data_IF_483478757218
#
_entry.id   IF_483478757218
#
_cell.length_a   1.000
_cell.length_b   1.000
_cell.length_c   1.000
_cell.angle_alpha   90.00
_cell.angle_beta   90.00
_cell.angle_gamma   90.00
#
_symmetry.space_group_name_H-M   'P 1'
#
loop_
_entity.id
_entity.type
_entity.pdbx_description
1 polymer ?
#
# COMPACT_ATOMS: atom_id res chain seq x y z
N UNK A 1 -44.86 -57.91 9.08
CA UNK A 1 -44.83 -59.68 10.22
C UNK A 1 -44.18 -59.15 11.18
N UNK A 2 -44.44 -59.51 12.51
CA UNK A 2 -43.90 -60.06 13.71
C UNK A 2 -42.56 -59.27 14.41
N UNK A 3 -42.70 -58.27 15.33
CA UNK A 3 -42.97 -58.13 16.87
C UNK A 3 -41.97 -59.03 17.28
N UNK A 4 -41.03 -58.53 18.04
CA UNK A 4 -40.90 -59.07 19.70
C UNK A 4 -39.69 -58.33 20.21
N UNK A 5 -40.49 -57.68 21.47
CA UNK A 5 -39.87 -57.01 22.83
C UNK A 5 -39.30 -57.85 23.74
N UNK A 6 -38.10 -57.46 24.47
CA UNK A 6 -37.92 -58.18 25.58
C UNK A 6 -37.62 -57.10 26.05
N UNK A 7 -37.72 -56.91 27.78
CA UNK A 7 -37.68 -56.21 28.44
C UNK A 7 -36.56 -56.46 29.84
N UNK A 8 -36.02 -55.60 30.82
CA UNK A 8 -35.78 -56.34 32.05
C UNK A 8 -34.37 -56.19 32.08
N UNK A 9 -33.45 -55.33 33.12
CA UNK A 9 -34.01 -54.31 34.62
C UNK A 9 -33.00 -54.01 34.88
N UNK A 10 -33.17 -53.38 35.91
CA UNK A 10 -32.68 -52.63 36.98
C UNK A 10 -31.50 -52.54 37.68
N UNK A 11 -30.52 -51.48 38.14
CA UNK A 11 -29.70 -51.51 38.93
C UNK A 11 -28.97 -50.34 39.46
N UNK A 12 -29.80 -49.67 40.74
CA UNK A 12 -29.60 -48.56 41.25
C UNK A 12 -28.51 -48.69 42.08
N UNK A 13 -27.51 -48.00 41.83
CA UNK A 13 -26.52 -47.54 43.05
C UNK A 13 -25.98 -45.97 42.96
N UNK A 14 -26.51 -45.36 44.23
CA UNK A 14 -26.45 -43.81 44.10
C UNK A 14 -25.26 -43.91 45.57
N UNK A 15 -24.15 -42.68 44.89
CA UNK A 15 -23.26 -42.02 46.31
C UNK A 15 -22.59 -40.98 45.41
N UNK A 16 -23.48 -39.58 45.46
CA UNK A 16 -22.90 -38.57 46.37
C UNK A 16 -21.81 -38.16 46.39
N UNK A 17 -21.58 -36.59 46.12
CA UNK A 17 -20.87 -35.78 46.02
C UNK A 17 -19.71 -35.36 45.96
N UNK A 18 -18.85 -34.45 45.30
CA UNK A 18 -18.58 -33.06 46.34
C UNK A 18 -18.14 -32.13 45.17
N UNK A 19 -18.27 -31.00 45.49
CA UNK A 19 -18.36 -30.16 44.28
C UNK A 19 -17.39 -29.37 44.94
N UNK A 20 -16.44 -29.22 43.74
CA UNK A 20 -15.66 -27.94 44.15
C UNK A 20 -15.49 -27.34 42.26
N UNK A 21 -16.03 -26.09 42.83
CA UNK A 21 -15.64 -25.02 41.29
C UNK A 21 -14.54 -24.72 42.05
N UNK A 22 -13.48 -24.37 40.98
CA UNK A 22 -12.76 -23.59 41.09
C UNK A 22 -12.21 -22.99 39.30
N UNK A 23 -12.71 -22.11 39.33
CA UNK A 23 -12.73 -21.38 37.58
C UNK A 23 -11.22 -20.12 38.20
N UNK A 24 -10.23 -20.97 37.42
CA UNK A 24 -9.42 -20.54 37.11
C UNK A 24 -9.35 -20.10 35.55
N UNK A 25 -9.79 -18.93 35.43
CA UNK A 25 -9.47 -18.33 33.84
C UNK A 25 -8.43 -17.94 34.63
N UNK A 26 -7.23 -18.52 34.03
CA UNK A 26 -6.06 -18.26 33.17
C UNK A 26 -6.19 -17.68 32.24
N UNK A 27 -5.83 -16.44 31.78
CA UNK A 27 -5.91 -15.55 30.82
C UNK A 27 -4.21 -16.14 30.34
N UNK A 28 -4.07 -16.82 29.03
CA UNK A 28 -3.19 -17.40 28.88
C UNK A 28 -2.48 -15.92 28.37
N UNK A 29 -1.76 -15.23 28.72
CA UNK A 29 -0.85 -14.37 28.12
C UNK A 29 0.22 -14.99 27.16
N UNK A 30 -0.09 -15.01 25.68
CA UNK A 30 0.78 -15.28 24.64
C UNK A 30 2.75 -14.78 25.35
N UNK A 31 2.93 -15.78 25.41
CA UNK A 31 4.54 -15.80 26.28
C UNK A 31 5.14 -15.67 24.52
N UNK A 32 5.32 -14.34 23.94
CA UNK A 32 5.43 -13.74 22.65
C UNK A 32 6.89 -13.71 22.41
N UNK A 33 7.66 -14.44 23.45
CA UNK A 33 9.14 -14.16 22.85
C UNK A 33 9.62 -15.63 22.97
N UNK A 34 9.68 -16.41 22.59
CA UNK A 34 10.61 -17.88 21.81
C UNK A 34 10.90 -17.11 20.34
N UNK A 35 12.29 -16.65 19.78
CA UNK A 35 12.57 -17.13 18.95
C UNK A 35 12.19 -18.16 18.12
N UNK A 36 11.80 -18.13 17.20
CA UNK A 36 11.26 -19.34 16.46
C UNK A 36 11.94 -19.21 14.41
N UNK A 37 12.81 -20.30 14.11
CA UNK A 37 13.07 -20.20 12.52
C UNK A 37 11.51 -20.21 11.91
N UNK A 38 11.12 -19.52 11.19
CA UNK A 38 10.67 -19.48 10.06
C UNK A 38 10.79 -19.45 8.18
N UNK A 39 10.78 -20.12 7.37
CA UNK A 39 11.11 -20.36 6.00
C UNK A 39 9.96 -19.40 5.43
N UNK A 40 10.43 -18.39 4.82
CA UNK A 40 10.16 -17.09 4.06
C UNK A 40 10.17 -17.60 2.62
N UNK A 41 9.22 -18.04 1.69
CA UNK A 41 9.31 -17.70 -0.16
C UNK A 41 9.45 -16.32 -0.11
N UNK A 42 10.22 -15.80 -0.69
CA UNK A 42 10.47 -14.68 -1.38
C UNK A 42 9.58 -14.30 -2.73
N UNK A 43 10.17 -13.41 -2.94
CA UNK A 43 9.61 -13.19 -5.00
C UNK A 43 10.71 -13.24 -5.88
N UNK A 44 11.80 -13.58 -5.45
CA UNK A 44 12.87 -14.10 -6.57
C UNK A 44 12.45 -14.88 -7.77
N UNK A 45 13.26 -14.91 -9.19
CA UNK A 45 12.93 -15.74 -9.92
C UNK A 45 14.26 -16.45 -10.22
N UNK A 46 14.15 -17.92 -10.22
CA UNK A 46 13.22 -18.61 -9.67
C UNK A 46 13.18 -18.76 -7.96
N UNK A 47 12.08 -18.57 -7.28
CA UNK A 47 11.58 -18.01 -5.87
C UNK A 47 12.39 -19.06 -4.95
N UNK A 48 13.22 -18.17 -4.09
CA UNK A 48 13.82 -18.94 -3.19
C UNK A 48 12.84 -19.08 -2.01
N UNK A 49 13.27 -19.89 -1.14
CA UNK A 49 13.01 -19.92 -0.03
C UNK A 49 14.33 -19.76 1.49
N UNK A 50 13.94 -18.68 2.20
CA UNK A 50 14.94 -17.88 3.18
C UNK A 50 14.59 -18.15 4.57
N UNK A 51 15.45 -18.44 5.27
CA UNK A 51 15.02 -19.06 6.34
C UNK A 51 15.57 -18.02 7.53
N UNK A 52 14.80 -17.45 8.34
CA UNK A 52 14.76 -16.24 9.59
C UNK A 52 14.38 -16.66 10.43
N UNK A 53 15.40 -15.89 11.46
CA UNK A 53 15.11 -16.08 12.96
C UNK A 53 13.91 -14.86 13.33
N UNK A 54 12.34 -15.15 13.88
CA UNK A 54 11.58 -14.42 14.11
C UNK A 54 11.00 -14.21 15.23
N UNK A 55 10.64 -12.97 16.23
CA UNK A 55 10.70 -11.70 15.12
C UNK A 55 11.82 -11.31 15.07
N UNK A 56 11.97 -10.52 13.78
CA UNK A 56 13.09 -9.60 12.95
C UNK A 56 12.84 -7.93 14.30
N UNK A 57 13.45 -7.94 14.57
CA UNK A 57 13.72 -6.81 15.32
C UNK A 57 14.42 -5.37 14.79
N UNK A 58 15.24 -6.01 13.59
CA UNK A 58 16.09 -5.11 12.87
C UNK A 58 16.20 -5.26 11.25
N UNK A 59 15.43 -4.39 10.74
CA UNK A 59 15.05 -4.58 8.89
C UNK A 59 15.68 -3.51 8.39
N UNK A 60 16.30 -3.75 7.44
CA UNK A 60 17.52 -2.92 6.16
C UNK A 60 16.53 -3.11 5.24
N UNK A 61 16.37 -2.01 4.25
CA UNK A 61 15.50 -1.94 3.31
C UNK A 61 16.26 -0.78 2.09
N UNK A 62 16.52 -0.90 0.44
CA UNK A 62 16.97 -0.17 -0.16
C UNK A 62 15.50 0.03 -0.74
N UNK A 63 14.14 -0.60 -0.80
CA UNK A 63 12.79 -0.41 -1.71
C UNK A 63 12.38 0.25 -0.90
N UNK A 64 12.25 2.45 -1.50
CA UNK A 64 11.70 3.29 -1.23
C UNK A 64 9.97 3.01 -0.65
N UNK A 65 9.45 2.20 -0.88
CA UNK A 65 7.83 1.81 -0.25
C UNK A 65 8.02 0.62 0.77
N UNK A 66 8.61 0.03 0.64
CA UNK A 66 8.39 -1.08 1.80
C UNK A 66 8.50 -1.02 3.25
N UNK A 67 9.03 0.21 3.49
CA UNK A 67 9.39 0.93 5.23
C UNK A 67 7.57 1.14 5.55
N UNK A 68 7.18 1.99 4.74
CA UNK A 68 5.87 1.94 5.23
C UNK A 68 4.55 0.42 5.11
N UNK A 69 4.71 -0.49 4.56
CA UNK A 69 4.39 -1.71 4.54
C UNK A 69 4.40 -2.50 6.33
N UNK A 70 5.72 -1.93 6.58
CA UNK A 70 6.60 -2.34 7.43
C UNK A 70 6.07 -1.79 8.75
N UNK A 71 5.81 -0.33 8.93
CA UNK A 71 4.54 0.40 9.50
C UNK A 71 3.59 -0.05 9.79
N UNK A 72 2.78 -0.58 8.63
CA UNK A 72 1.50 -0.57 8.51
C UNK A 72 1.71 -2.30 9.75
N UNK A 73 1.80 -3.02 8.73
CA UNK A 73 1.97 -4.47 10.07
C UNK A 73 2.46 -4.23 10.59
N UNK A 74 3.71 -3.91 11.42
CA UNK A 74 3.69 -3.29 13.14
C UNK A 74 3.15 -2.13 14.05
N UNK A 75 1.81 -1.71 12.76
CA UNK A 75 0.72 -0.76 13.98
C UNK A 75 1.36 0.39 14.06
N UNK A 76 2.16 1.32 13.23
CA UNK A 76 2.45 2.50 13.27
C UNK A 76 4.16 2.38 13.92
N UNK A 77 4.71 1.44 14.27
CA UNK A 77 5.96 1.67 15.14
C UNK A 77 7.15 1.81 13.69
N UNK A 78 8.42 2.60 14.03
CA UNK A 78 9.13 2.67 13.09
C UNK A 78 10.68 2.17 13.24
N UNK A 79 10.25 1.43 14.81
CA UNK A 79 11.24 0.99 15.69
C UNK A 79 12.18 -0.04 14.98
N UNK A 80 11.36 -1.06 14.23
CA UNK A 80 12.23 -2.39 13.67
C UNK A 80 12.65 -1.34 11.92
N UNK A 81 12.66 -0.61 11.78
CA UNK A 81 14.20 -0.14 10.43
C UNK A 81 14.91 0.82 10.66
N UNK A 82 15.93 -0.05 10.89
CA UNK A 82 17.38 0.50 11.36
C UNK A 82 18.19 1.15 10.04
N UNK A 83 17.73 0.83 8.83
CA UNK A 83 18.26 1.45 7.18
C UNK A 83 17.45 1.64 6.53
N UNK A 84 17.20 2.72 5.73
CA UNK A 84 16.67 2.81 4.72
C UNK A 84 16.98 3.66 3.34
N UNK A 85 16.25 3.73 2.52
CA UNK A 85 16.60 4.45 1.12
C UNK A 85 16.79 5.80 1.60
N UNK A 86 17.92 6.53 0.94
CA UNK A 86 17.46 8.20 0.93
C UNK A 86 16.19 8.74 0.40
N UNK A 87 15.64 8.35 -0.45
CA UNK A 87 14.47 8.89 -1.03
C UNK A 87 13.65 8.43 -0.02
N UNK A 88 13.22 7.61 1.03
CA UNK A 88 12.02 7.25 2.27
C UNK A 88 12.08 8.52 2.99
N UNK A 89 13.89 8.94 3.12
CA UNK A 89 13.74 9.65 4.54
C UNK A 89 13.60 11.47 3.76
N UNK A 90 13.88 11.36 2.53
CA UNK A 90 13.26 12.87 2.00
C UNK A 90 12.11 13.20 1.66
N UNK A 91 11.20 11.60 1.52
CA UNK A 91 9.51 12.10 1.49
C UNK A 91 9.48 12.27 2.78
N UNK A 92 9.76 11.71 3.93
CA UNK A 92 9.44 11.66 4.96
C UNK A 92 9.31 12.46 5.50
N UNK A 93 10.86 13.78 5.54
CA UNK A 93 10.78 14.92 5.29
C UNK A 93 9.40 15.95 4.76
N UNK A 94 9.11 15.85 3.99
CA UNK A 94 8.31 16.54 3.10
C UNK A 94 6.57 15.95 2.99
N UNK A 95 6.26 15.21 3.70
CA UNK A 95 5.11 14.73 3.68
C UNK A 95 4.14 14.44 4.91
N UNK A 96 3.02 14.10 4.96
CA UNK A 96 2.56 13.97 6.40
C UNK A 96 3.51 12.67 7.46
N UNK A 97 3.93 11.54 7.04
CA UNK A 97 4.30 10.76 7.48
C UNK A 97 5.70 11.37 8.41
N UNK A 98 6.39 12.38 8.33
CA UNK A 98 7.52 13.90 9.59
C UNK A 98 6.39 14.44 10.29
N UNK A 99 5.32 14.54 9.97
CA UNK A 99 4.72 15.00 11.09
C UNK A 99 4.09 14.29 12.00
N UNK A 100 3.56 12.89 11.52
CA UNK A 100 3.34 12.48 12.36
C UNK A 100 3.58 11.16 13.24
N UNK A 101 4.91 11.07 12.79
CA UNK A 101 6.20 10.13 13.58
C UNK A 101 7.21 10.86 12.81
N UNK A 102 7.61 11.84 13.89
CA UNK A 102 8.73 12.57 13.91
C UNK A 102 10.67 11.64 13.86
N UNK A 103 10.68 10.58 14.32
CA UNK A 103 11.68 9.85 13.95
C UNK A 103 11.82 8.91 12.69
N UNK A 104 10.89 9.09 12.18
CA UNK A 104 10.88 8.99 10.26
C UNK A 104 11.94 9.41 9.61
N UNK A 105 11.76 10.59 9.74
CA UNK A 105 13.13 12.15 9.51
C UNK A 105 14.15 11.62 9.55
N UNK A 106 14.56 10.82 10.49
CA UNK A 106 16.07 10.44 10.84
C UNK A 106 16.49 9.11 10.90
N UNK A 107 15.93 8.82 10.25
CA UNK A 107 16.45 7.03 9.94
C UNK A 107 17.83 6.83 9.35
N UNK A 108 18.53 5.81 9.69
CA UNK A 108 19.96 5.91 9.16
C UNK A 108 19.65 5.42 7.55
N UNK A 109 20.59 6.38 6.75
CA UNK A 109 20.36 6.14 5.42
C UNK A 109 21.46 4.92 5.15
N UNK A 110 21.44 3.81 4.40
CA UNK A 110 21.75 2.95 3.89
C UNK A 110 22.00 2.67 2.42
N UNK A 111 21.39 3.23 1.56
CA UNK A 111 21.10 3.38 0.23
C UNK A 111 20.77 4.61 -0.44
N UNK A 112 21.45 4.79 -2.07
CA UNK A 112 20.95 5.62 -2.53
C UNK A 112 19.74 5.41 -3.42
N UNK A 113 19.88 6.69 -4.85
CA UNK A 113 18.54 6.33 -6.34
C UNK A 113 19.37 4.99 -7.04
N UNK A 114 20.27 4.47 -6.70
CA UNK A 114 20.85 3.09 -7.56
C UNK A 114 20.38 1.82 -6.65
N UNK A 115 20.53 1.97 -5.13
CA UNK A 115 19.57 1.23 -4.86
C UNK A 115 20.68 0.26 -3.95
N UNK A 116 22.02 0.62 -4.61
CA UNK A 116 23.40 -0.18 -3.45
C UNK A 116 22.99 -0.18 -2.74
N UNK A 117 23.31 -1.17 -1.34
CA UNK A 117 23.72 -1.16 -0.05
C UNK A 117 24.91 -1.55 0.49
N UNK A 118 25.71 -1.41 0.80
CA UNK A 118 27.12 -1.54 1.64
C UNK A 118 26.78 -2.61 2.81
N UNK A 119 27.02 -3.89 2.31
CA UNK A 119 26.96 -5.18 3.27
C UNK A 119 27.72 -4.56 5.12
N UNK A 120 29.01 -4.15 4.91
CA UNK A 120 29.38 -3.31 6.23
C UNK A 120 28.63 -2.19 7.18
N UNK A 121 27.64 -1.48 6.25
CA UNK A 121 26.68 -0.52 6.81
C UNK A 121 25.75 -1.49 7.93
N UNK A 122 25.39 -2.73 7.25
CA UNK A 122 24.27 -3.53 7.35
C UNK A 122 24.81 -3.86 8.59
N UNK A 123 26.23 -4.67 8.26
CA UNK A 123 27.01 -5.59 9.46
C UNK A 123 26.66 -4.67 11.15
N UNK A 124 27.07 -3.38 10.91
CA UNK A 124 27.53 -2.18 11.80
C UNK A 124 26.19 -1.58 12.47
N UNK A 125 25.07 -1.75 11.92
CA UNK A 125 23.40 -1.80 11.82
C UNK A 125 22.99 -2.71 13.10
N UNK A 126 23.88 -4.59 13.19
CA UNK A 126 23.36 -5.04 13.72
C UNK A 126 22.07 -5.56 12.93
N UNK A 127 22.23 -5.79 11.43
CA UNK A 127 20.34 -5.84 10.52
C UNK A 127 20.35 -7.56 10.64
N UNK A 128 19.13 -7.79 11.08
CA UNK A 128 18.67 -9.34 11.04
C UNK A 128 18.01 -9.83 9.32
N UNK A 129 17.79 -8.76 8.57
CA UNK A 129 17.27 -9.22 7.39
C UNK A 129 17.36 -7.69 6.48
N UNK A 130 17.58 -7.87 5.10
CA UNK A 130 17.83 -7.13 4.42
C UNK A 130 16.20 -7.31 2.91
N UNK A 131 15.70 -6.15 2.78
CA UNK A 131 14.71 -6.37 2.12
C UNK A 131 15.57 -5.36 0.46
N UNK A 132 15.23 -6.08 -0.11
CA UNK A 132 15.96 -5.37 -1.43
C UNK A 132 15.18 -5.68 -2.94
N UNK A 133 15.01 -4.80 -4.08
CA UNK A 133 14.50 -5.55 -5.35
C UNK A 133 15.08 -6.46 -5.68
N UNK A 134 14.71 -7.39 -6.42
CA UNK A 134 15.37 -8.71 -7.38
C UNK A 134 16.63 -8.12 -8.23
N UNK A 135 17.31 -8.16 -7.78
CA UNK A 135 18.44 -7.44 -8.54
C UNK A 135 19.87 -8.35 -8.63
N UNK A 136 21.08 -8.75 -9.46
CA UNK A 136 22.16 -9.59 -9.79
C UNK A 136 22.65 -8.91 -8.05
N UNK A 137 22.19 -7.40 -7.00
CA UNK A 137 23.26 -7.17 -6.29
C UNK A 137 22.62 -7.49 -4.62
N UNK A 138 21.34 -8.31 -4.83
CA UNK A 138 21.15 -9.49 -3.66
C UNK A 138 22.53 -10.34 -3.20
N UNK A 139 22.80 -10.80 -3.88
CA UNK A 139 24.09 -12.30 -3.80
C UNK A 139 25.19 -11.72 -2.76
N UNK A 140 25.74 -10.00 -3.07
CA UNK A 140 26.52 -9.74 -1.72
C UNK A 140 26.22 -9.73 -0.35
N UNK A 141 24.72 -9.60 -0.46
CA UNK A 141 24.72 -9.54 1.11
C UNK A 141 24.57 -10.49 1.70
N UNK A 142 24.00 -11.67 0.76
CA UNK A 142 23.84 -13.16 1.56
C UNK A 142 25.47 -13.54 1.70
N UNK A 143 26.59 -13.07 0.57
CA UNK A 143 27.93 -13.56 0.60
C UNK A 143 28.58 -13.37 1.72
N UNK A 144 27.77 -11.72 2.30
CA UNK A 144 27.54 -11.45 3.62
C UNK A 144 27.25 -12.06 5.04
N UNK A 145 26.10 -13.12 4.71
CA UNK A 145 25.87 -14.10 5.61
C UNK A 145 24.23 -13.36 6.06
N UNK A 146 23.72 -11.95 5.63
CA UNK A 146 22.70 -11.45 5.42
C UNK A 146 21.71 -11.87 4.99
N UNK A 147 20.29 -12.41 5.65
CA UNK A 147 19.22 -13.13 5.60
C UNK A 147 18.68 -11.80 4.28
N UNK A 148 18.42 -12.28 3.02
CA UNK A 148 18.08 -11.04 2.51
C UNK A 148 16.58 -12.09 1.38
N UNK A 149 15.78 -11.07 1.79
CA UNK A 149 13.88 -11.15 0.81
C UNK A 149 14.21 -9.91 -0.66
N UNK A 150 14.15 -11.18 -1.63
CA UNK A 150 13.67 -10.26 -2.68
C UNK A 150 12.39 -9.63 -2.79
N UNK A 151 12.28 -8.54 -3.70
CA UNK A 151 10.71 -8.25 -3.35
C UNK A 151 10.54 -7.76 -5.00
N UNK A 152 8.84 -8.09 -5.63
CA UNK A 152 8.89 -7.58 -6.93
C UNK A 152 8.27 -6.20 -6.92
N UNK A 153 8.30 -5.25 -7.96
CA UNK A 153 7.08 -4.34 -8.45
C UNK A 153 5.87 -5.00 -9.94
N UNK A 154 4.90 -4.91 -9.26
CA UNK A 154 3.85 -5.36 -10.57
C UNK A 154 2.75 -5.08 -10.12
N UNK A 155 2.31 -6.31 -9.35
CA UNK A 155 0.56 -6.83 -9.46
C UNK A 155 0.18 -6.06 -7.95
N UNK A 156 -0.98 -6.54 -7.64
CA UNK A 156 -1.68 -6.57 -5.92
C UNK A 156 -1.24 -7.79 -5.39
N UNK A 157 -1.25 -8.41 -6.41
CA UNK A 157 -0.76 -9.94 -5.56
C UNK A 157 0.74 -10.19 -5.00
N UNK A 158 1.85 -9.22 -5.96
CA UNK A 158 3.07 -9.02 -5.16
C UNK A 158 2.64 -7.89 -4.07
N UNK A 159 2.31 -7.10 -3.55
CA UNK A 159 1.83 -5.85 -2.20
C UNK A 159 1.53 -6.61 -1.70
N UNK A 160 0.44 -7.72 -1.90
CA UNK A 160 0.36 -8.41 -0.65
C UNK A 160 1.18 -9.63 -0.17
N UNK A 161 2.31 -9.81 -1.20
CA UNK A 161 3.15 -11.12 -0.71
C UNK A 161 3.75 -9.96 0.01
N UNK A 162 4.50 -8.52 -0.33
CA UNK A 162 5.02 -8.02 0.60
C UNK A 162 4.08 -7.87 2.18
N UNK A 163 3.15 -7.47 2.31
CA UNK A 163 2.36 -7.71 3.49
C UNK A 163 2.51 -9.35 4.05
N UNK A 164 2.37 -10.04 3.18
CA UNK A 164 2.69 -11.70 3.99
C UNK A 164 4.27 -11.90 4.79
N UNK A 165 4.90 -11.45 3.70
CA UNK A 165 6.15 -11.62 4.12
C UNK A 165 6.90 -11.02 4.97
N UNK A 166 6.21 -9.60 5.18
CA UNK A 166 6.58 -8.76 6.65
C UNK A 166 5.79 -9.46 7.70
N UNK A 167 4.53 -9.79 7.48
CA UNK A 167 3.59 -10.56 8.75
C UNK A 167 4.38 -11.52 9.44
N UNK A 168 4.80 -12.46 8.53
CA UNK A 168 5.87 -13.64 8.63
C UNK A 168 7.02 -12.95 9.76
N UNK A 169 7.63 -12.58 9.00
CA UNK A 169 9.07 -12.00 9.42
C UNK A 169 9.18 -11.04 10.86
N UNK A 170 8.35 -10.61 10.87
CA UNK A 170 8.18 -9.44 12.58
C UNK A 170 6.92 -10.13 13.43
N UNK A 171 6.17 -12.15 13.19
CA UNK A 171 5.19 -12.40 13.82
C UNK A 171 3.77 -12.03 14.23
N UNK A 172 3.99 -11.27 13.36
CA UNK A 172 2.62 -10.61 12.82
C UNK A 172 1.63 -10.71 11.97
N UNK A 173 1.28 -12.49 11.32
CA UNK A 173 1.17 -12.88 10.34
C UNK A 173 -0.56 -12.44 9.92
N UNK A 174 -1.30 -12.42 11.65
CA UNK A 174 -2.79 -12.36 11.90
C UNK A 174 -3.09 -10.72 11.23
N UNK A 175 -2.22 -9.98 11.80
CA UNK A 175 -1.84 -8.32 10.91
C UNK A 175 -2.26 -8.24 10.20
N UNK A 176 -0.83 -8.64 9.30
CA UNK A 176 -0.64 -8.90 7.62
C UNK A 176 -1.99 -9.27 7.15
N UNK A 177 -2.68 -10.22 7.66
CA UNK A 177 -3.96 -11.01 6.65
C UNK A 177 -5.33 -10.03 7.12
N UNK A 178 -5.47 -9.33 8.24
CA UNK A 178 -6.43 -8.62 8.42
C UNK A 178 -6.23 -6.85 7.29
N UNK A 179 -4.83 -6.61 7.04
CA UNK A 179 -5.01 -5.47 5.95
C UNK A 179 -5.20 -5.96 4.54
N UNK A 180 -4.60 -7.06 4.42
CA UNK A 180 -4.94 -8.14 3.17
C UNK A 180 -6.57 -8.00 2.96
N UNK A 181 -7.09 -8.67 3.93
CA UNK A 181 -8.57 -8.77 3.91
C UNK A 181 -9.48 -7.61 3.58
N UNK A 182 -8.90 -6.42 4.26
CA UNK A 182 -9.35 -4.86 3.73
C UNK A 182 -9.29 -4.36 2.45
N UNK A 183 -8.19 -4.94 1.83
CA UNK A 183 -7.77 -4.33 0.39
C UNK A 183 -8.46 -5.13 -0.12
N UNK A 184 -8.81 -6.48 -0.11
CA UNK A 184 -9.63 -7.61 -0.97
C UNK A 184 -10.96 -6.72 -0.70
N UNK A 185 -11.72 -6.51 0.85
CA UNK A 185 -13.29 -5.80 0.40
C UNK A 185 -13.14 -4.82 -0.20
N UNK A 186 -12.28 -3.85 -0.26
CA UNK A 186 -12.31 -2.49 -0.92
C UNK A 186 -12.70 -3.00 -2.37
N UNK A 187 -11.39 -3.77 -3.07
CA UNK A 187 -11.50 -3.82 -4.38
C UNK A 187 -12.91 -4.68 -4.91
N UNK A 188 -13.50 -5.45 -4.15
CA UNK A 188 -14.82 -6.00 -4.23
C UNK A 188 -16.12 -5.23 -3.79
N UNK A 189 -15.70 -4.37 -3.27
CA UNK A 189 -16.66 -3.06 -3.57
C UNK A 189 -16.96 -2.51 -4.55
N UNK A 190 -15.96 -1.83 -4.66
CA UNK A 190 -15.52 -0.97 -6.18
C UNK A 190 -15.83 -1.54 -7.18
N UNK A 191 -15.26 -2.79 -7.18
CA UNK A 191 -15.16 -3.41 -8.52
C UNK A 191 -17.05 -3.74 -8.78
N UNK A 192 -17.71 -4.44 -7.93
CA UNK A 192 -19.32 -4.09 -7.73
C UNK A 192 -19.93 -3.16 -8.72
N UNK A 193 -19.46 -1.84 -7.69
CA UNK A 193 -20.07 -0.76 -7.90
C UNK A 193 -19.49 -0.42 -9.85
N UNK A 194 -18.65 -0.41 -10.00
CA UNK A 194 -18.25 0.28 -11.46
C UNK A 194 -19.04 -0.96 -12.46
N UNK A 195 -18.79 -1.90 -11.59
CA UNK A 195 -19.62 -3.21 -12.92
C UNK A 195 -21.53 -2.83 -13.03
N UNK A 196 -21.20 -1.98 -12.06
CA UNK A 196 -23.13 -1.90 -11.97
C UNK A 196 -23.25 -0.45 -12.61
N UNK A 197 -22.93 0.61 -12.57
CA UNK A 197 -23.19 1.19 -13.70
C UNK A 197 -22.63 1.50 -15.38
N UNK A 198 -22.40 0.08 -15.72
CA UNK A 198 -22.22 -0.11 -17.16
C UNK A 198 -22.04 1.24 -18.38
N UNK A 199 -20.68 1.75 -17.55
CA UNK A 199 -20.48 2.62 -18.32
C UNK A 199 -19.31 2.76 -19.21
N UNK A 200 -18.89 3.21 -20.44
CA UNK A 200 -17.46 3.38 -20.94
C UNK A 200 -16.49 3.58 -19.93
N UNK A 201 -15.19 3.11 -20.10
CA UNK A 201 -13.87 3.65 -19.20
C UNK A 201 -13.46 4.59 -19.71
N UNK A 202 -13.60 5.72 -18.28
CA UNK A 202 -12.62 7.19 -18.53
C UNK A 202 -11.13 6.64 -18.77
N UNK A 203 -10.82 7.45 -20.14
CA UNK A 203 -9.61 7.37 -20.56
C UNK A 203 -8.86 8.15 -19.49
N UNK A 204 -7.79 7.66 -19.18
CA UNK A 204 -6.78 8.27 -17.93
C UNK A 204 -5.52 8.35 -18.37
N UNK A 205 -4.28 9.16 -17.63
CA UNK A 205 -3.11 9.06 -17.50
C UNK A 205 -2.54 10.15 -16.12
N UNK A 206 -1.43 8.84 -16.11
CA UNK A 206 -0.62 9.44 -14.56
C UNK A 206 0.71 10.00 -14.96
N UNK A 207 0.61 11.18 -14.60
CA UNK A 207 1.86 12.37 -14.98
C UNK A 207 2.78 12.83 -13.99
N UNK A 208 4.48 11.96 -13.83
CA UNK A 208 4.75 11.82 -12.94
C UNK A 208 5.46 13.47 -12.77
N UNK A 209 6.19 14.05 -14.52
CA UNK A 209 6.43 15.22 -14.48
C UNK A 209 6.15 16.40 -15.64
N UNK A 210 6.82 17.47 -15.27
CA UNK A 210 5.80 18.26 -16.67
C UNK A 210 7.23 18.82 -17.35
N UNK A 211 7.00 19.46 -18.66
CA UNK A 211 8.17 19.67 -19.18
C UNK A 211 7.86 20.49 -20.08
N UNK A 212 8.57 21.92 -20.76
CA UNK A 212 7.85 22.84 -21.35
C UNK A 212 7.22 22.13 -23.00
N UNK A 213 7.65 20.97 -22.99
CA UNK A 213 6.86 20.55 -24.35
C UNK A 213 7.45 18.70 -24.43
N UNK A 214 7.24 17.85 -23.17
CA UNK A 214 7.70 16.63 -22.90
C UNK A 214 6.87 16.40 -21.65
N UNK A 215 6.67 15.56 -21.46
CA UNK A 215 5.67 15.04 -20.18
C UNK A 215 6.48 13.51 -19.69
N UNK A 216 6.74 13.23 -18.07
CA UNK A 216 7.05 11.96 -17.92
C UNK A 216 5.53 11.18 -18.07
N UNK A 217 5.58 10.17 -18.04
CA UNK A 217 3.73 9.18 -17.67
C UNK A 217 3.79 7.84 -17.33
N UNK A 218 3.24 7.93 -16.67
CA UNK A 218 3.18 6.02 -16.19
C UNK A 218 2.68 5.33 -17.65
N UNK A 219 3.24 3.85 -18.07
CA UNK A 219 2.76 2.95 -18.54
C UNK A 219 1.15 2.78 -18.26
N UNK A 220 0.41 2.70 -19.52
CA UNK A 220 -1.02 2.26 -19.08
C UNK A 220 -0.98 0.72 -19.29
N UNK A 221 0.67 -0.09 -19.25
CA UNK A 221 0.64 -1.43 -19.49
C UNK A 221 0.16 -1.88 -17.98
N UNK A 222 -0.18 -3.47 -17.90
CA UNK A 222 -0.96 -4.33 -16.39
C UNK A 222 0.11 -3.66 -15.67
N UNK A 223 0.15 -3.05 -14.52
CA UNK A 223 1.17 -2.82 -13.39
C UNK A 223 0.07 -2.80 -12.43
N UNK A 224 0.61 -2.10 -11.36
CA UNK A 224 -0.35 -2.21 -9.92
C UNK A 224 -0.68 -0.47 -10.02
N UNK A 225 0.18 0.49 -10.80
CA UNK A 225 -0.47 1.50 -11.37
C UNK A 225 -1.56 1.38 -12.07
N UNK A 226 -1.37 1.11 -12.93
CA UNK A 226 -3.06 0.89 -14.09
C UNK A 226 -4.02 0.17 -13.56
N UNK A 227 -3.93 -1.08 -12.47
CA UNK A 227 -4.78 -1.54 -12.35
C UNK A 227 -5.26 -1.15 -11.35
N UNK A 228 -4.96 -0.09 -10.60
CA UNK A 228 -6.00 0.60 -9.72
C UNK A 228 -6.62 1.91 -10.40
N UNK A 229 -6.57 2.27 -11.51
CA UNK A 229 -7.59 2.93 -11.97
C UNK A 229 -8.66 2.33 -12.70
N UNK A 230 -7.84 0.96 -13.53
CA UNK A 230 -8.60 0.06 -14.13
C UNK A 230 -9.69 -0.13 -13.27
N UNK A 231 -9.73 -0.41 -11.88
CA UNK A 231 -10.78 -1.30 -10.94
C UNK A 231 -11.71 -0.10 -10.56
N UNK A 232 -11.17 1.08 -10.67
CA UNK A 232 -12.15 2.50 -10.43
C UNK A 232 -12.48 2.78 -11.84
N UNK A 233 -12.98 1.99 -12.99
CA UNK A 233 -13.50 1.85 -14.12
C UNK A 233 -12.71 2.84 -14.63
N UNK A 234 -11.61 3.35 -15.12
CA UNK A 234 -10.98 4.25 -15.77
C UNK A 234 -9.80 3.06 -17.06
N UNK A 235 -9.71 3.95 -17.88
CA UNK A 235 -8.67 3.37 -19.25
C UNK A 235 -7.33 3.96 -19.64
N UNK A 236 -6.51 3.29 -18.73
CA UNK A 236 -5.26 4.24 -18.05
C UNK A 236 -4.54 4.03 -19.98
N UNK A 237 -4.33 4.97 -20.67
CA UNK A 237 -3.19 5.17 -21.50
C UNK A 237 -1.63 4.96 -22.06
N UNK A 238 -0.95 5.21 -23.02
CA UNK A 238 0.09 4.90 -23.06
C UNK A 238 0.78 3.35 -22.84
N UNK A 239 -0.06 2.36 -23.30
CA UNK A 239 0.45 1.15 -23.54
C UNK A 239 1.46 0.77 -23.68
N UNK A 240 1.96 1.16 -24.99
CA UNK A 240 3.05 1.26 -25.65
C UNK A 240 4.48 1.61 -24.87
N UNK A 241 4.80 2.02 -24.11
CA UNK A 241 5.53 2.28 -23.14
C UNK A 241 6.31 1.33 -22.79
N UNK A 242 7.57 0.69 -23.08
CA UNK A 242 8.49 -0.29 -22.91
C UNK A 242 8.52 -0.28 -21.21
N UNK A 243 8.91 0.58 -20.32
CA UNK A 243 8.85 0.73 -19.12
C UNK A 243 7.59 1.18 -18.38
N UNK A 244 7.79 1.36 -17.04
CA UNK A 244 6.68 1.38 -16.27
C UNK A 244 6.17 2.95 -16.29
N UNK A 245 7.17 3.86 -16.68
CA UNK A 245 7.03 5.18 -17.22
C UNK A 245 8.11 5.42 -18.55
N UNK A 246 7.93 6.83 -19.33
CA UNK A 246 9.00 7.20 -19.89
C UNK A 246 8.14 8.75 -20.08
N UNK A 247 9.50 9.45 -21.25
CA UNK A 247 8.80 10.99 -21.78
C UNK A 247 7.93 10.25 -22.93
N UNK A 248 7.11 11.87 -23.31
CA UNK A 248 5.92 11.55 -24.53
C UNK A 248 6.06 12.79 -24.82
N UNK A 249 5.71 13.58 -25.89
CA UNK A 249 5.85 14.46 -26.40
C UNK A 249 4.20 15.04 -26.68
N UNK A 250 4.45 17.04 -26.53
CA UNK A 250 2.88 17.33 -26.61
C UNK A 250 2.04 16.74 -27.15
N UNK A 251 2.96 16.43 -28.41
CA UNK A 251 1.56 16.27 -29.87
C UNK A 251 1.04 14.69 -29.58
N UNK A 252 2.11 13.75 -29.41
CA UNK A 252 1.51 12.65 -28.86
C UNK A 252 0.55 12.05 -27.28
N UNK A 253 0.71 13.66 -26.43
CA UNK A 253 -0.22 13.51 -25.14
C UNK A 253 -1.50 14.13 -25.59
N UNK A 254 -1.34 15.13 -26.83
CA UNK A 254 -2.60 15.53 -27.00
C UNK A 254 -3.30 14.59 -28.03
N UNK A 255 -2.81 14.04 -29.03
CA UNK A 255 -3.29 12.44 -29.75
C UNK A 255 -3.78 11.71 -29.10
N UNK A 256 -3.68 11.46 -27.49
CA UNK A 256 -4.49 10.17 -26.95
C UNK A 256 -5.76 11.02 -25.98
N UNK A 257 -5.43 12.41 -25.98
CA UNK A 257 -6.89 12.94 -25.34
C UNK A 257 -7.43 12.32 -24.45
N UNK A 258 -6.81 12.57 -23.23
CA UNK A 258 -6.88 11.69 -21.72
C UNK A 258 -8.08 12.76 -21.18
N UNK A 259 -8.97 11.85 -20.71
CA UNK A 259 -10.44 13.05 -20.05
C UNK A 259 -10.13 12.93 -18.34
N UNK A 260 -9.46 12.42 -17.59
CA UNK A 260 -8.83 12.60 -16.20
C UNK A 260 -7.59 12.36 -16.65
N UNK A 261 -6.21 13.39 -15.81
CA UNK A 261 -5.37 13.45 -15.73
C UNK A 261 -4.96 13.46 -14.14
N UNK A 262 -4.38 11.84 -13.47
CA UNK A 262 -3.73 12.03 -12.45
C UNK A 262 -2.28 12.63 -12.40
N UNK A 263 -1.46 12.85 -11.40
CA UNK A 263 -0.63 13.84 -11.37
C UNK A 263 0.32 13.11 -9.97
N UNK A 264 0.79 12.34 -10.13
CA UNK A 264 1.34 11.21 -9.23
C UNK A 264 2.40 11.95 -7.98
N UNK A 265 1.56 11.17 -6.37
CA UNK A 265 2.18 11.89 -5.61
C UNK A 265 3.55 11.93 -5.68
N UNK A 266 4.50 10.96 -5.96
CA UNK A 266 5.82 10.81 -6.03
C UNK A 266 6.64 12.38 -6.86
N UNK A 267 6.31 12.39 -7.68
CA UNK A 267 6.58 14.28 -9.08
C UNK A 267 6.08 15.41 -8.16
N UNK A 268 6.98 16.03 -8.73
CA UNK A 268 6.67 17.82 -7.80
C UNK A 268 5.76 18.56 -8.64
N UNK A 269 5.19 17.68 -9.77
CA UNK A 269 4.34 18.25 -10.72
C UNK A 269 2.92 18.75 -9.77
N UNK A 270 1.97 19.81 -10.20
CA UNK A 270 0.79 20.17 -9.53
C UNK A 270 -0.09 20.03 -10.47
N UNK A 271 -1.46 20.19 -10.48
CA UNK A 271 -2.72 20.55 -11.09
C UNK A 271 -2.21 21.59 -12.16
N UNK A 272 -1.88 22.82 -11.70
CA UNK A 272 -1.72 24.42 -12.04
C UNK A 272 -0.52 23.62 -13.66
N UNK A 273 -0.11 22.98 -13.31
CA UNK A 273 1.51 22.53 -13.96
C UNK A 273 0.76 22.58 -15.27
N UNK A 274 -0.23 21.95 -15.48
CA UNK A 274 -1.33 21.18 -16.59
C UNK A 274 -2.64 22.06 -17.35
N UNK A 275 -2.99 22.31 -15.89
CA UNK A 275 -3.94 23.19 -16.40
C UNK A 275 -3.70 24.41 -17.03
N UNK A 276 -2.41 25.44 -17.41
CA UNK A 276 -2.06 26.39 -17.54
C UNK A 276 -1.15 26.09 -18.24
N UNK A 277 -0.62 24.72 -18.72
CA UNK A 277 0.27 24.78 -19.84
C UNK A 277 -0.33 24.86 -21.28
N UNK A 278 0.58 25.53 -22.01
CA UNK A 278 -0.07 26.24 -22.98
C UNK A 278 -0.38 25.34 -24.42
N UNK A 279 0.28 24.09 -24.48
CA UNK A 279 0.23 22.89 -25.56
C UNK A 279 -1.05 21.84 -24.79
N UNK A 280 -1.48 22.14 -23.72
CA UNK A 280 -2.57 21.24 -23.60
C UNK A 280 -3.95 22.03 -23.92
N UNK A 281 -3.94 22.78 -23.80
CA UNK A 281 -5.43 24.07 -23.68
C UNK A 281 -6.50 22.83 -24.61
N UNK A 282 -6.37 22.21 -25.16
CA UNK A 282 -7.29 21.58 -25.93
C UNK A 282 -8.08 20.39 -25.79
N UNK A 283 -6.85 19.66 -24.18
CA UNK A 283 -7.03 18.31 -24.13
C UNK A 283 -8.28 18.08 -23.36
N UNK A 284 -8.93 17.26 -23.41
CA UNK A 284 -10.42 17.01 -22.45
C UNK A 284 -10.24 17.56 -21.51
N UNK A 285 -9.37 16.62 -20.17
CA UNK A 285 -8.96 16.36 -18.97
C UNK A 285 -8.69 17.80 -18.32
N UNK A 286 -8.05 19.05 -19.53
CA UNK A 286 -7.89 20.47 -19.30
C UNK A 286 -9.14 21.51 -19.59
N UNK A 287 -9.57 21.20 -20.47
CA UNK A 287 -10.91 21.98 -20.63
C UNK A 287 -11.92 22.25 -19.65
N UNK A 288 -12.18 20.29 -18.97
CA UNK A 288 -12.82 20.15 -17.94
C UNK A 288 -12.51 20.35 -16.20
N UNK A 289 -11.09 20.50 -16.60
CA UNK A 289 -10.48 20.68 -14.60
C UNK A 289 -10.01 19.44 -14.21
N UNK A 290 -10.43 18.18 -14.79
CA UNK A 290 -10.61 17.13 -14.16
C UNK A 290 -8.64 16.45 -14.35
N UNK A 291 -8.32 17.66 -13.46
CA UNK A 291 -6.47 16.97 -13.16
C UNK A 291 -6.48 16.89 -11.46
N UNK A 292 -5.81 16.05 -11.31
CA UNK A 292 -6.04 15.53 -10.10
C UNK A 292 -4.41 15.09 -9.48
N UNK A 293 -4.10 15.84 -8.46
CA UNK A 293 -2.73 15.67 -7.58
C UNK A 293 -3.28 14.39 -6.84
N UNK A 294 -2.45 13.27 -6.92
CA UNK A 294 -2.79 12.05 -5.78
C UNK A 294 -2.56 11.90 -4.50
N UNK A 295 -3.29 11.50 -3.47
CA UNK A 295 -3.05 11.54 -1.60
C UNK A 295 -1.49 10.79 -1.96
N UNK A 296 -1.34 11.34 -0.55
CA UNK A 296 -0.13 11.07 0.39
C UNK A 296 -0.23 10.69 1.59
N UNK A 297 -0.27 9.76 1.98
CA UNK A 297 -0.19 9.27 3.42
C UNK A 297 0.87 9.29 3.77
N UNK A 298 1.21 8.48 4.35
CA UNK A 298 2.55 7.98 4.86
C UNK A 298 3.36 7.83 3.65
N UNK A 299 2.75 7.11 2.70
CA UNK A 299 3.61 7.15 1.72
C UNK A 299 2.60 7.85 0.22
N UNK A 300 3.09 8.02 -0.65
CA UNK A 300 1.91 7.89 -1.93
C UNK A 300 1.06 6.66 -2.19
N UNK A 301 -0.37 7.10 -2.11
CA UNK A 301 -1.12 6.10 -2.30
C UNK A 301 -1.28 5.51 -3.90
N UNK A 302 -0.39 6.25 -4.58
CA UNK A 302 -0.79 5.42 -6.29
C UNK A 302 0.71 4.04 -6.26
N UNK A 303 1.80 4.25 -5.99
CA UNK A 303 2.80 3.34 -5.79
C UNK A 303 2.14 2.37 -4.74
N UNK A 304 2.90 0.92 -5.01
CA UNK A 304 3.03 -0.58 -3.99
C UNK A 304 2.86 0.44 -2.75
N UNK A 305 2.05 0.34 -1.20
CA UNK A 305 1.79 0.80 -0.26
C UNK A 305 0.90 -0.13 0.10
N UNK A 306 1.06 -0.42 1.70
CA UNK A 306 -0.30 -0.89 2.84
C UNK A 306 -1.90 0.47 2.19
N UNK A 307 -1.44 1.35 2.32
CA UNK A 307 -2.33 2.43 1.83
C UNK A 307 -3.08 2.36 0.38
N UNK A 308 -2.41 1.20 -0.29
CA UNK A 308 -3.06 1.75 -1.88
C UNK A 308 -3.78 1.95 -2.21
N UNK A 309 -5.19 0.91 -1.74
CA UNK A 309 -6.11 0.50 -1.60
C UNK A 309 -7.31 1.45 -1.65
N UNK A 310 -7.02 2.71 -0.61
CA UNK A 310 -7.33 3.99 -0.69
C UNK A 310 -7.54 5.06 -1.97
N UNK A 311 -6.66 4.50 -2.86
CA UNK A 311 -6.71 5.38 -4.25
C UNK A 311 -7.69 4.56 -4.77
N UNK A 312 -8.06 3.43 -4.79
CA UNK A 312 -9.38 2.54 -5.37
C UNK A 312 -11.02 3.84 -5.49
N UNK A 313 -11.01 3.99 -3.74
CA UNK A 313 -12.21 4.55 -3.63
C UNK A 313 -12.25 6.34 -4.12
N UNK A 314 -11.13 6.92 -3.87
CA UNK A 314 -10.42 7.95 -4.29
C UNK A 314 -11.12 8.62 -5.60
N UNK A 315 -10.10 7.54 -6.46
CA UNK A 315 -10.32 7.70 -7.97
C UNK A 315 -11.75 7.03 -8.43
N UNK A 316 -12.40 6.34 -8.08
CA UNK A 316 -13.31 5.81 -8.53
C UNK A 316 -14.48 7.12 -8.42
N UNK A 317 -14.68 7.71 -7.00
CA UNK A 317 -15.29 8.92 -6.96
C UNK A 317 -15.15 9.67 -8.11
N UNK A 318 -13.54 10.12 -8.49
CA UNK A 318 -13.21 11.18 -9.48
C UNK A 318 -13.79 10.91 -10.77
N UNK A 319 -13.76 9.24 -11.78
CA UNK A 319 -14.21 8.84 -12.84
C UNK A 319 -15.55 9.09 -12.98
N UNK A 320 -16.14 8.27 -11.74
CA UNK A 320 -17.46 8.11 -11.90
C UNK A 320 -18.54 8.82 -10.53
N UNK A 321 -18.71 9.75 -10.52
CA UNK A 321 -18.90 10.76 -9.31
C UNK A 321 -20.80 10.27 -9.09
N UNK A 322 -21.56 9.42 -9.90
CA UNK A 322 -22.74 8.82 -9.71
C UNK A 322 -22.80 7.80 -8.70
N UNK A 323 -21.55 7.05 -8.46
CA UNK A 323 -21.38 6.27 -7.66
C UNK A 323 -20.82 6.21 -6.64
N UNK A 324 -20.79 7.47 -6.04
CA UNK A 324 -20.26 8.16 -4.93
C UNK A 324 -21.15 8.12 -3.74
N UNK A 325 -21.29 7.33 -2.66
CA UNK A 325 -22.27 7.00 -1.91
C UNK A 325 -21.53 6.79 -0.35
N UNK A 326 -20.23 7.26 -0.64
CA UNK A 326 -19.17 7.07 0.63
C UNK A 326 -18.78 8.67 1.46
N UNK A 327 -18.64 8.05 2.73
CA UNK A 327 -17.56 9.54 3.23
C UNK A 327 -16.07 8.93 3.04
N UNK A 328 -15.59 9.34 2.21
CA UNK A 328 -14.08 9.68 1.75
C UNK A 328 -12.93 9.80 2.84
N UNK A 329 -13.55 10.54 4.04
CA UNK A 329 -13.09 11.31 5.03
C UNK A 329 -12.92 10.80 5.93
N UNK A 330 -14.00 9.95 6.80
CA UNK A 330 -14.20 9.24 7.08
C UNK A 330 -13.39 8.06 7.07
N UNK A 331 -13.60 7.53 6.05
CA UNK A 331 -12.67 5.98 5.84
C UNK A 331 -11.14 6.07 5.63
N UNK A 332 -10.72 7.17 5.19
CA UNK A 332 -9.28 7.53 5.73
C UNK A 332 -8.64 7.83 6.97
N UNK A 333 -9.90 8.63 8.48
CA UNK A 333 -9.46 8.81 9.21
C UNK A 333 -9.47 7.01 9.73
N UNK A 334 -10.29 6.30 9.51
CA UNK A 334 -10.91 5.01 10.01
C UNK A 334 -9.55 4.16 9.33
N UNK A 335 -9.03 4.16 8.19
CA UNK A 335 -7.91 3.38 7.58
C UNK A 335 -6.38 4.16 8.53
N UNK A 336 -6.22 5.17 8.91
CA UNK A 336 -4.92 5.96 9.16
C UNK A 336 -5.03 4.78 11.14
N UNK A 337 -6.27 4.80 11.48
CA UNK A 337 -6.36 4.75 12.83
C UNK A 337 -5.78 2.90 12.27
N UNK A 338 -6.79 2.47 11.47
CA UNK A 338 -6.33 0.88 11.56
C UNK A 338 -4.82 0.25 10.96
N UNK A 339 -4.52 1.29 10.37
CA UNK A 339 -2.78 0.83 9.71
C UNK A 339 -1.68 1.07 10.58
N UNK A 340 -1.86 2.62 10.97
CA UNK A 340 -0.66 3.32 11.86
C UNK A 340 -1.49 3.63 12.98
N UNK A 341 -2.60 3.56 13.62
CA UNK A 341 -3.02 3.84 14.96
C UNK A 341 -2.77 5.74 15.39
N UNK A 342 -3.29 6.00 13.94
CA UNK A 342 -3.23 7.75 13.81
C UNK A 342 -4.62 7.88 14.24
N UNK A 343 -4.94 8.69 14.77
CA UNK A 343 -6.18 10.10 14.73
C UNK A 343 -5.87 10.74 13.90
N UNK A 344 -6.39 11.02 12.58
CA UNK A 344 -5.99 12.43 12.08
C UNK A 344 -7.25 13.26 12.01
N UNK A 345 -6.30 14.55 12.49
CA UNK A 345 -6.90 15.90 12.38
C UNK A 345 -7.45 16.06 11.29
N UNK A 346 -8.56 17.40 11.61
CA UNK A 346 -9.10 17.55 9.63
C UNK A 346 -8.04 18.02 9.04
N UNK A 347 -7.17 19.01 10.08
CA UNK A 347 -6.26 19.70 8.69
C UNK A 347 -5.31 18.49 8.00
N UNK A 348 -4.53 18.07 9.03
CA UNK A 348 -4.06 16.19 8.56
C UNK A 348 -3.91 15.50 6.86
N UNK A 349 -5.56 15.37 7.33
CA UNK A 349 -6.47 14.99 6.56
C UNK A 349 -6.35 15.67 5.00
N UNK A 350 -6.23 16.88 5.22
CA UNK A 350 -6.52 17.55 4.25
C UNK A 350 -5.31 17.60 3.58
N UNK A 351 -3.94 17.61 4.03
CA UNK A 351 -3.07 17.58 3.49
C UNK A 351 -2.76 15.97 2.86
N UNK A 352 -3.29 14.95 3.47
CA UNK A 352 -3.56 13.50 3.15
C UNK A 352 -4.03 13.53 1.66
N UNK A 353 -5.25 14.16 1.28
CA UNK A 353 -5.87 14.63 0.15
C UNK A 353 -5.33 15.21 -0.42
N UNK A 354 -4.22 15.45 -0.14
CA UNK A 354 -4.27 17.05 -1.03
C UNK A 354 -5.17 18.15 -1.27
N UNK A 355 -6.05 18.60 -0.93
CA UNK A 355 -7.17 19.49 -0.69
C UNK A 355 -6.79 21.11 -1.55
N UNK A 356 -5.55 21.38 -0.99
CA UNK A 356 -5.12 22.74 -1.06
C UNK A 356 -4.43 22.59 -2.97
N UNK A 357 -4.01 21.51 -3.26
CA UNK A 357 -3.23 21.69 -4.58
C UNK A 357 -4.26 21.31 -5.79
N UNK A 358 -6.04 20.16 -5.20
CA UNK A 358 -6.67 20.04 -5.80
C UNK A 358 -7.52 20.88 -6.05
N UNK A 359 -7.88 22.01 -5.20
CA UNK A 359 -9.04 23.32 -4.87
C UNK A 359 -9.60 23.52 -6.51
N UNK A 360 -8.64 24.01 -7.29
CA UNK A 360 -9.19 24.02 -8.41
C UNK A 360 -9.87 23.37 -9.30
N UNK A 361 -9.83 21.81 -9.34
CA UNK A 361 -9.78 20.75 -10.09
C UNK A 361 -11.52 20.53 -10.07
N UNK A 362 -11.72 19.69 -11.00
CA UNK A 362 -13.34 19.61 -11.32
C UNK A 362 -14.07 18.92 -9.67
N UNK A 363 -15.08 19.41 -9.23
CA UNK A 363 -15.62 18.68 -8.01
C UNK A 363 -14.90 18.08 -6.79
N UNK A 364 -13.22 18.68 -6.76
CA UNK A 364 -12.91 18.23 -5.50
C UNK A 364 -13.27 18.54 -4.46
N UNK A 365 -13.30 19.62 -4.03
CA UNK A 365 -14.02 20.17 -3.39
C UNK A 365 -15.40 19.68 -2.97
N UNK A 366 -16.43 19.64 -3.52
CA UNK A 366 -17.09 19.04 -3.45
C UNK A 366 -17.65 17.61 -2.51
N UNK A 367 -16.65 16.92 -3.48
CA UNK A 367 -16.53 15.40 -2.94
C UNK A 367 -16.02 14.62 -2.02
N UNK A 368 -14.89 15.73 -1.41
CA UNK A 368 -13.75 15.97 -0.70
C UNK A 368 -14.02 16.76 0.76
N UNK A 369 -14.03 17.79 0.43
CA UNK A 369 -13.87 19.16 1.38
C UNK A 369 -15.05 18.68 2.80
N UNK A 370 -14.83 19.63 3.29
CA UNK A 370 -15.04 19.40 5.21
C UNK A 370 -16.63 20.09 4.83
N UNK A 371 -17.58 18.94 5.31
CA UNK A 371 -19.07 19.17 5.12
C UNK A 371 -19.26 20.01 6.11
#
# INVERSE_FOLDING_TARGET
>A
MKYKKIIGLTGLISLALSASLSACTTGAKENTNKNSTVTITDQSHPERQVEITTPVNKIVTAVIPYPEVVVAVDGGSWERLVGVNETTVTLNKNNIAGELFPESKNLKVVASSNFDVDPESLTELGAQVAVQWETEDMEHLQQAGIPTLGVNYGTLDLLQGWITMTGKMIGKSERANAIINRMNETKDDIEAKVKKLNAEPVRTTTVLAVEDSAFTVFSGKRSLDSETYMRAGGSPLFTDLKESNGQVNAEEFIAVDPEVIFISGLGKAKPEDILNHPLLQNVSAVKNKRVYKTPTGIFPWQPPSAENYLMWHWSAALLHPEIYDWDERAMVKDNFKFLFNVDLTDEQLDKVLRSEMNKNSAQYTDLFGKK
#
